data_IF_818092248033
#
_entry.id   IF_818092248033
#
_cell.length_a   1.000
_cell.length_b   1.000
_cell.length_c   1.000
_cell.angle_alpha   90.00
_cell.angle_beta   90.00
_cell.angle_gamma   90.00
#
_symmetry.space_group_name_H-M   'P 1'
#
loop_
_entity.id
_entity.type
_entity.pdbx_description
1 polymer ?
#
# COMPACT_ATOMS: atom_id res chain seq x y z
N UNK A 1 -16.81 -4.78 16.11
CA UNK A 1 -16.12 -5.10 15.06
C UNK A 1 -14.76 -4.52 14.60
N UNK A 2 -13.74 -6.09 14.35
CA UNK A 2 -12.69 -5.09 14.13
C UNK A 2 -12.09 -5.23 12.79
N UNK A 3 -11.82 -3.91 11.47
CA UNK A 3 -11.64 -3.56 10.10
C UNK A 3 -10.92 -3.46 9.89
N UNK A 4 -9.99 -4.25 9.31
CA UNK A 4 -8.28 -3.59 8.21
C UNK A 4 -9.48 -2.63 7.19
N UNK A 5 -9.39 -1.78 6.93
CA UNK A 5 -9.31 -0.76 5.74
C UNK A 5 -8.34 -0.76 5.36
N UNK A 6 -8.66 -1.19 3.94
CA UNK A 6 -7.12 -1.42 3.19
C UNK A 6 -7.17 -0.48 2.30
N UNK A 7 -6.25 1.03 2.08
CA UNK A 7 -6.35 1.60 1.40
C UNK A 7 -5.09 1.76 0.05
N UNK A 8 -4.78 2.18 -1.58
CA UNK A 8 -3.67 1.97 -1.92
C UNK A 8 -2.79 3.15 -1.95
N UNK A 9 -3.29 4.08 -1.00
CA UNK A 9 -2.73 5.47 -1.00
C UNK A 9 -1.61 6.01 -2.17
N UNK A 10 -2.17 6.68 -2.53
CA UNK A 10 -1.58 7.66 -3.57
C UNK A 10 -0.44 8.68 -3.68
N UNK A 11 -0.27 9.20 -2.04
CA UNK A 11 0.63 10.26 -1.98
C UNK A 11 -0.21 11.65 -2.01
N UNK A 12 0.10 12.55 -1.42
CA UNK A 12 -0.71 13.88 -1.03
C UNK A 12 -1.09 14.76 -2.62
N UNK A 13 0.03 14.62 -3.62
CA UNK A 13 0.18 15.26 -4.97
C UNK A 13 -0.53 14.89 -5.65
N UNK A 14 -1.13 14.22 -5.48
CA UNK A 14 -2.15 13.31 -7.02
C UNK A 14 -3.36 13.16 -6.41
N UNK A 15 -4.90 13.83 -6.83
CA UNK A 15 -6.09 13.46 -6.39
C UNK A 15 -6.87 12.84 -7.52
N UNK A 16 -7.04 11.70 -7.23
CA UNK A 16 -8.05 10.79 -7.62
C UNK A 16 -9.34 10.97 -7.07
N UNK A 17 -9.30 11.30 -5.81
CA UNK A 17 -10.73 11.38 -5.12
C UNK A 17 -10.52 9.94 -4.32
N UNK A 18 -10.10 8.85 -4.56
CA UNK A 18 -9.80 7.83 -3.90
C UNK A 18 -9.67 7.79 -2.55
N UNK A 19 -8.56 8.61 -2.01
CA UNK A 19 -8.28 8.36 -0.71
C UNK A 19 -9.42 9.27 -0.10
N UNK A 20 -10.03 10.60 -0.70
CA UNK A 20 -11.03 10.94 0.06
C UNK A 20 -12.20 10.29 0.32
N UNK A 21 -12.68 9.74 -0.63
CA UNK A 21 -13.49 8.45 -0.69
C UNK A 21 -13.60 7.73 0.71
N UNK A 22 -12.16 7.42 0.65
CA UNK A 22 -11.99 6.55 1.32
C UNK A 22 -11.58 6.69 3.14
N UNK A 23 -11.59 8.18 2.95
CA UNK A 23 -11.58 8.54 4.22
C UNK A 23 -13.01 8.79 4.77
N UNK A 24 -13.61 9.21 4.13
CA UNK A 24 -15.52 9.46 4.33
C UNK A 24 -15.76 7.93 4.84
N UNK A 25 -15.77 6.97 4.01
CA UNK A 25 -16.13 5.63 4.13
C UNK A 25 -15.41 5.43 5.83
N UNK A 26 -14.20 5.16 5.73
CA UNK A 26 -13.64 5.21 7.05
C UNK A 26 -13.84 5.52 8.13
N UNK A 27 -14.20 6.73 8.16
CA UNK A 27 -14.32 7.49 9.24
C UNK A 27 -16.04 7.19 9.80
N UNK A 28 -17.11 7.06 8.53
CA UNK A 28 -18.58 6.37 8.55
C UNK A 28 -18.60 4.72 9.69
N UNK A 29 -17.53 4.41 8.93
CA UNK A 29 -17.51 3.10 10.05
C UNK A 29 -16.83 3.17 11.78
N UNK A 30 -16.37 4.09 11.94
CA UNK A 30 -15.70 4.60 13.24
C UNK A 30 -16.59 5.10 13.86
N UNK A 31 -17.84 5.47 13.37
CA UNK A 31 -19.11 6.44 13.86
C UNK A 31 -19.85 5.87 14.01
N UNK A 32 -19.76 4.55 13.09
CA UNK A 32 -20.43 3.18 13.21
C UNK A 32 -20.56 2.16 14.51
N UNK A 33 -19.84 2.40 15.27
CA UNK A 33 -19.01 1.55 16.44
C UNK A 33 -17.96 0.78 15.85
N UNK A 34 -17.10 0.69 14.93
CA UNK A 34 -16.42 -0.08 14.63
C UNK A 34 -14.96 -0.06 14.66
N UNK A 35 -14.26 -0.64 15.35
CA UNK A 35 -12.71 -0.52 15.18
C UNK A 35 -12.01 -0.69 13.79
N UNK A 36 -11.94 0.57 13.34
CA UNK A 36 -11.02 0.67 12.03
C UNK A 36 -9.51 0.80 11.58
N UNK A 37 -8.72 0.59 11.54
CA UNK A 37 -7.33 -0.03 11.19
C UNK A 37 -7.21 0.37 9.64
N UNK A 38 -6.61 1.57 9.78
CA UNK A 38 -6.44 2.47 8.43
C UNK A 38 -5.15 2.05 7.63
N UNK A 39 -4.93 0.89 6.41
CA UNK A 39 -3.73 0.35 6.22
C UNK A 39 -3.69 0.99 4.83
N UNK A 40 -2.67 1.78 4.50
CA UNK A 40 -2.19 2.17 3.18
C UNK A 40 -1.01 0.70 2.78
N UNK A 41 -0.87 1.11 1.68
CA UNK A 41 -0.03 -0.04 0.63
C UNK A 41 1.02 0.99 0.81
N UNK A 42 1.15 1.67 -0.41
CA UNK A 42 2.46 1.75 -1.37
C UNK A 42 2.92 3.14 -1.34
N UNK A 43 1.91 4.30 -0.56
CA UNK A 43 2.72 5.27 -0.11
C UNK A 43 1.87 5.72 1.20
N UNK A 44 2.47 6.37 1.76
CA UNK A 44 2.24 7.10 3.08
C UNK A 44 0.76 8.15 3.12
N UNK A 45 0.04 8.01 3.76
CA UNK A 45 -1.26 8.80 4.08
C UNK A 45 -0.71 9.94 4.52
N UNK A 46 -0.98 11.42 4.65
CA UNK A 46 -0.05 12.40 5.22
C UNK A 46 -1.42 13.39 5.20
N UNK A 47 -2.75 13.01 4.98
CA UNK A 47 -3.55 14.00 5.49
C UNK A 47 -4.01 13.91 6.97
N UNK A 48 -4.27 14.83 7.61
CA UNK A 48 -4.23 14.75 8.59
C UNK A 48 -5.37 14.58 9.79
N UNK A 49 -6.34 14.07 8.56
CA UNK A 49 -7.74 13.66 9.10
C UNK A 49 -8.13 12.24 9.07
N UNK A 50 -6.91 11.73 7.92
CA UNK A 50 -7.19 10.34 7.89
C UNK A 50 -5.33 9.72 7.28
N UNK A 51 -4.94 9.34 9.04
CA UNK A 51 -3.97 8.66 9.48
C UNK A 51 -3.67 7.48 9.55
N UNK A 52 -2.69 6.75 8.67
CA UNK A 52 -2.42 5.23 9.28
C UNK A 52 -2.12 4.57 10.19
N UNK A 53 -3.22 3.94 10.50
CA UNK A 53 -2.87 2.85 11.84
C UNK A 53 -1.86 1.44 11.82
N UNK A 54 -1.60 1.63 10.54
CA UNK A 54 -0.39 0.50 10.25
C UNK A 54 0.82 0.40 10.01
N UNK A 55 2.12 -0.04 9.90
CA UNK A 55 2.77 0.04 9.09
C UNK A 55 2.75 0.21 7.37
N UNK A 56 3.53 0.67 7.04
CA UNK A 56 3.30 0.45 5.39
C UNK A 56 3.77 -0.88 5.13
N UNK A 57 3.10 -1.22 3.73
CA UNK A 57 3.18 -2.71 3.53
C UNK A 57 3.39 -2.41 2.26
N UNK A 58 4.18 -3.05 1.28
CA UNK A 58 4.17 -2.43 0.23
C UNK A 58 4.82 -1.38 -0.74
N UNK A 59 5.74 -1.19 -0.05
CA UNK A 59 6.17 0.72 0.10
C UNK A 59 6.65 0.51 -1.36
N UNK A 60 6.14 1.69 -2.20
CA UNK A 60 5.93 1.83 -3.67
C UNK A 60 7.79 1.56 -4.21
N UNK A 61 8.78 2.39 -3.73
CA UNK A 61 10.42 2.21 -4.06
C UNK A 61 10.60 1.27 -4.28
N UNK A 62 10.16 0.40 -2.98
CA UNK A 62 11.57 -0.52 -2.65
C UNK A 62 11.06 -1.60 -3.93
N UNK A 63 9.38 -1.64 -3.61
CA UNK A 63 8.52 -2.61 -4.55
C UNK A 63 9.24 -2.47 -5.93
N UNK A 64 8.67 -1.49 -7.03
CA UNK A 64 8.93 -0.77 -8.03
C UNK A 64 10.52 -1.30 -8.70
N UNK A 65 11.66 -1.12 -7.50
CA UNK A 65 12.68 -1.44 -8.17
C UNK A 65 12.95 -2.80 -7.72
N UNK A 66 12.25 -3.41 -6.83
CA UNK A 66 12.99 -4.81 -6.64
C UNK A 66 11.68 -5.67 -8.18
N UNK A 67 10.80 -5.35 -8.37
CA UNK A 67 10.17 -6.25 -9.39
C UNK A 67 10.78 -5.95 -10.92
N UNK A 68 11.55 -4.57 -11.09
CA UNK A 68 11.96 -4.21 -11.94
C UNK A 68 13.10 -4.98 -12.29
N UNK A 69 14.12 -4.54 -11.50
CA UNK A 69 15.88 -5.35 -11.49
C UNK A 69 15.93 -6.51 -10.50
N UNK A 70 14.95 -7.21 -9.85
CA UNK A 70 15.51 -7.96 -8.42
C UNK A 70 14.75 -9.05 -8.95
N UNK A 71 14.32 -9.19 -9.83
CA UNK A 71 13.03 -10.77 -9.77
C UNK A 71 13.67 -12.03 -9.71
N UNK A 72 14.87 -12.40 -9.93
CA UNK A 72 15.67 -13.66 -9.87
C UNK A 72 16.41 -13.59 -8.76
N UNK A 73 16.53 -12.26 -8.27
CA UNK A 73 17.53 -12.40 -7.28
C UNK A 73 17.80 -11.30 -5.90
N UNK A 74 17.78 -11.34 -4.68
CA UNK A 74 17.66 -10.98 -3.96
C UNK A 74 17.66 -9.07 -3.95
N UNK A 75 17.23 -8.43 -3.31
CA UNK A 75 17.30 -6.62 -2.81
C UNK A 75 18.39 -6.56 -1.99
N UNK A 76 19.58 -5.95 -1.77
CA UNK A 76 20.67 -6.11 -0.63
C UNK A 76 19.91 -4.99 0.28
N UNK A 77 19.84 -5.64 1.06
CA UNK A 77 18.56 -5.06 2.85
C UNK A 77 19.12 -3.82 2.67
N UNK A 78 20.48 -3.16 2.58
CA UNK A 78 20.50 -1.47 2.54
C UNK A 78 19.72 -0.99 1.82
N UNK A 79 20.03 -1.18 0.49
CA UNK A 79 19.03 -0.46 -0.64
C UNK A 79 17.34 -1.13 -0.51
N UNK A 80 17.13 -1.57 0.34
CA UNK A 80 15.53 -1.83 0.58
C UNK A 80 15.31 -0.49 1.75
N UNK A 81 16.31 -0.62 2.91
CA UNK A 81 16.43 -0.19 3.77
C UNK A 81 16.09 1.74 3.71
N UNK A 82 17.17 1.79 2.49
CA UNK A 82 17.08 3.24 1.78
C UNK A 82 16.23 3.31 1.24
N UNK A 83 15.57 2.79 0.51
CA UNK A 83 14.14 2.78 -0.60
C UNK A 83 12.84 2.93 0.58
N UNK A 84 13.01 2.04 1.26
CA UNK A 84 11.80 2.44 2.42
C UNK A 84 11.84 3.33 3.79
N UNK A 85 12.72 4.49 3.42
CA UNK A 85 13.04 5.46 4.75
C UNK A 85 12.06 6.40 4.04
N UNK A 86 11.58 7.39 5.38
CA UNK A 86 10.44 7.92 5.39
C UNK A 86 10.76 9.02 4.12
N UNK A 87 12.46 9.38 4.08
CA UNK A 87 12.62 10.55 3.11
C UNK A 87 12.21 10.11 1.88
N UNK A 88 12.56 8.99 1.69
CA UNK A 88 12.44 8.50 -0.08
C UNK A 88 10.97 8.09 -0.50
N UNK A 89 10.29 7.61 0.54
CA UNK A 89 8.92 7.93 0.37
C UNK A 89 8.21 9.07 -0.31
N UNK A 90 8.56 10.11 0.78
CA UNK A 90 8.03 11.60 1.22
C UNK A 90 8.54 11.98 -0.67
N UNK A 91 9.72 12.06 -1.19
CA UNK A 91 10.24 12.15 -2.66
C UNK A 91 9.24 11.30 -3.90
N UNK A 92 9.00 9.98 -3.80
CA UNK A 92 8.38 9.30 -4.46
C UNK A 92 7.13 9.98 -4.25
N UNK A 93 6.23 10.27 -3.13
CA UNK A 93 4.76 10.96 -3.28
C UNK A 93 4.74 12.28 -3.86
N UNK A 94 5.95 12.85 -3.69
CA UNK A 94 5.64 14.20 -4.63
C UNK A 94 5.67 13.95 -5.73
N UNK A 95 5.98 13.15 -6.35
CA UNK A 95 5.89 12.53 -7.75
C UNK A 95 4.80 12.04 -8.38
N UNK A 96 3.37 11.84 -6.76
CA UNK A 96 2.80 10.96 -8.41
C UNK A 96 1.79 11.19 -8.99
N UNK A 97 1.98 13.08 -8.45
CA UNK A 97 1.19 13.47 -10.32
C UNK A 97 1.72 13.64 -11.27
N UNK A 98 3.01 12.87 -11.54
CA UNK A 98 3.74 13.24 -12.70
C UNK A 98 3.82 11.65 -13.21
N UNK A 99 3.32 10.29 -12.55
CA UNK A 99 4.09 9.54 -13.27
C UNK A 99 3.24 9.07 -14.33
N UNK A 100 3.38 8.65 -15.42
CA UNK A 100 3.79 7.66 -16.58
C UNK A 100 2.95 6.32 -16.78
N UNK A 101 1.61 6.20 -16.58
CA UNK A 101 1.24 4.61 -16.99
C UNK A 101 2.09 3.79 -18.10
N UNK A 102 2.51 5.03 -18.95
CA UNK A 102 3.75 3.84 -19.98
C UNK A 102 4.85 2.86 -19.06
N UNK A 103 5.05 2.10 -19.60
CA UNK A 103 5.78 0.94 -19.04
C UNK A 103 5.75 0.01 -17.48
N UNK A 104 4.40 -0.07 -16.99
CA UNK A 104 3.91 -0.32 -15.97
C UNK A 104 2.92 -1.78 -16.48
N UNK A 105 2.87 -1.70 -17.43
CA UNK A 105 1.68 -2.70 -17.79
C UNK A 105 2.33 -4.19 -17.55
N UNK A 106 3.32 -4.60 -17.17
CA UNK A 106 4.00 -6.15 -17.27
C UNK A 106 4.37 -6.28 -15.81
N UNK A 107 4.31 -4.90 -14.58
CA UNK A 107 4.29 -5.25 -13.45
C UNK A 107 2.41 -5.30 -13.24
N UNK A 108 1.50 -4.56 -13.57
CA UNK A 108 0.30 -4.30 -13.60
C UNK A 108 -0.44 -5.87 -13.33
N UNK A 109 -0.26 -6.76 -15.16
CA UNK A 109 -0.29 -7.89 -15.03
C UNK A 109 0.05 -8.95 -13.93
N UNK A 110 1.38 -8.69 -13.45
CA UNK A 110 2.10 -9.79 -12.44
C UNK A 110 1.55 -9.46 -11.26
N UNK A 111 1.46 -8.03 -10.86
CA UNK A 111 0.55 -7.99 -9.67
C UNK A 111 -1.03 -8.99 -9.44
N UNK A 112 -1.73 -8.70 -10.69
CA UNK A 112 -3.45 -9.26 -10.66
C UNK A 112 -3.06 -10.56 -10.62
N UNK A 113 -2.14 -11.15 -11.40
CA UNK A 113 -2.42 -12.49 -11.29
C UNK A 113 -0.88 -13.37 -10.25
N UNK A 114 -0.43 -12.21 -9.85
CA UNK A 114 0.18 -13.00 -8.40
C UNK A 114 1.72 -13.95 -8.67
N UNK A 115 1.94 -13.83 -9.76
CA UNK A 115 3.02 -14.83 -10.49
C UNK A 115 4.15 -14.00 -9.60
N UNK A 116 4.36 -12.77 -9.45
CA UNK A 116 5.87 -12.17 -9.07
C UNK A 116 6.12 -12.47 -7.71
N UNK A 117 7.36 -13.12 -7.33
CA UNK A 117 7.89 -13.63 -6.27
C UNK A 117 8.19 -12.31 -4.76
N UNK A 118 8.25 -11.03 -5.93
CA UNK A 118 8.46 -10.15 -4.71
C UNK A 118 7.24 -9.53 -4.51
N UNK A 119 6.38 -9.66 -5.01
CA UNK A 119 5.01 -9.41 -4.85
C UNK A 119 4.37 -10.45 -3.84
N UNK A 120 4.32 -11.56 -4.18
CA UNK A 120 4.37 -13.17 -3.11
C UNK A 120 4.44 -12.61 -1.69
N UNK A 121 6.08 -12.05 -1.67
CA UNK A 121 6.46 -11.92 -0.37
C UNK A 121 6.17 -11.27 0.49
N UNK A 122 5.73 -9.78 -0.02
CA UNK A 122 4.84 -8.61 0.46
C UNK A 122 3.56 -9.56 1.09
N UNK A 123 2.68 -10.18 0.49
CA UNK A 123 1.48 -10.55 0.70
C UNK A 123 1.78 -11.65 1.55
N UNK A 124 2.83 -12.31 1.65
CA UNK A 124 3.23 -13.25 3.04
C UNK A 124 3.32 -12.18 4.21
N UNK A 125 3.87 -11.83 4.20
CA UNK A 125 4.09 -10.72 4.97
C UNK A 125 3.02 -9.85 5.85
N UNK A 126 2.22 -9.39 4.84
CA UNK A 126 0.62 -8.62 4.87
C UNK A 126 -0.17 -9.95 6.00
N UNK A 127 0.38 -11.26 5.35
CA UNK A 127 -1.00 -11.85 5.89
C UNK A 127 -0.42 -12.54 7.42
N UNK A 128 0.99 -12.49 7.45
CA UNK A 128 1.44 -12.78 8.80
C UNK A 128 0.77 -12.23 9.34
N UNK A 129 1.23 -10.69 8.92
CA UNK A 129 1.13 -9.55 10.16
C UNK A 129 -0.53 -9.16 10.99
N UNK A 130 -1.42 -9.62 9.55
CA UNK A 130 -3.19 -9.60 10.27
C UNK A 130 -3.46 -10.69 10.72
N UNK A 131 -2.58 -11.62 10.60
CA UNK A 131 -2.62 -13.10 11.63
C UNK A 131 -2.62 -13.08 12.83
N UNK A 132 -0.84 -12.44 13.13
CA UNK A 132 -0.33 -12.52 14.17
C UNK A 132 -0.69 -11.34 15.41
N UNK A 133 -0.64 -10.10 15.05
CA UNK A 133 -0.44 -9.13 15.45
C UNK A 133 -2.18 -8.22 14.70
N UNK A 134 -3.11 -8.25 14.28
CA UNK A 134 -4.17 -7.36 14.26
C UNK A 134 -5.48 -8.14 14.28
N UNK A 135 -5.74 -9.47 13.78
CA UNK A 135 -6.76 -10.34 13.94
C UNK A 135 -8.05 -9.74 13.82
N UNK A 136 -8.36 -9.37 12.23
CA UNK A 136 -9.66 -8.69 12.15
C UNK A 136 -11.01 -9.23 11.47
N UNK A 137 -11.71 -9.15 12.25
CA UNK A 137 -12.82 -9.94 11.85
C UNK A 137 -13.60 -9.75 10.00
N UNK A 138 -13.46 -8.24 9.43
CA UNK A 138 -13.46 -7.95 8.32
C UNK A 138 -12.29 -7.08 7.57
N UNK A 139 -11.54 -7.71 6.45
CA UNK A 139 -10.92 -6.93 5.97
C UNK A 139 -11.52 -6.36 4.66
N UNK A 140 -11.68 -5.36 4.40
CA UNK A 140 -11.81 -4.14 3.27
C UNK A 140 -11.33 -3.55 2.55
N UNK A 141 -10.74 -4.09 1.02
CA UNK A 141 -10.30 -3.58 0.36
C UNK A 141 -11.10 -2.15 -0.44
N UNK A 142 -10.61 -1.04 -0.41
CA UNK A 142 -10.97 0.24 -1.21
C UNK A 142 -11.20 0.46 -2.49
N UNK A 143 -10.68 -0.87 -3.34
CA UNK A 143 -10.67 -0.28 -4.60
C UNK A 143 -10.26 -2.14 -5.16
N UNK A 144 -10.57 -2.33 -6.48
CA UNK A 144 -11.01 -3.32 -7.16
C UNK A 144 -9.39 -3.49 -7.76
N UNK A 145 -8.30 -2.64 -7.77
CA UNK A 145 -7.43 -2.92 -8.33
C UNK A 145 -6.46 -3.44 -7.30
N UNK A 146 -6.54 -3.64 -6.26
CA UNK A 146 -5.36 -4.37 -4.90
C UNK A 146 -6.60 -5.77 -4.96
N UNK A 147 -7.31 -6.66 -5.84
CA UNK A 147 -7.51 -7.44 -5.31
C UNK A 147 -7.00 -8.75 -5.71
N UNK A 148 -5.65 -8.54 -6.59
CA UNK A 148 -4.49 -9.16 -6.83
C UNK A 148 -3.64 -10.24 -5.82
#
# INVERSE_FOLDING_TARGET
MKIIFIVPGSGDSFYCGNCFRDSLHANALKRAGHEVVVMPLYLPLRDRSFQADSPLFFPATSLYLAQKYFRTKSMPRWMERMLNSDFSLNIAASFSGTTSSEGLEDMTLSMIQGEDTVFQQQVYTLIHWLKEQEQPDIIHLSSSLIIG
#
